data_IF_525070421166
#
_entry.id   IF_525070421166
#
_cell.length_a   1.000
_cell.length_b   1.000
_cell.length_c   1.000
_cell.angle_alpha   90.00
_cell.angle_beta   90.00
_cell.angle_gamma   90.00
#
_symmetry.space_group_name_H-M   'P 1'
#
loop_
_entity.id
_entity.type
_entity.pdbx_description
1 polymer ?
#
# COMPACT_ATOMS: atom_id res chain seq x y z
N UNK A 1 20.62 -21.93 -9.00
CA UNK A 1 19.58 -23.05 -10.11
C UNK A 1 17.72 -23.36 -9.64
N UNK A 2 18.46 -24.81 -8.80
CA UNK A 2 17.03 -24.83 -7.82
C UNK A 2 15.78 -23.89 -7.42
N UNK A 3 16.15 -22.53 -7.08
CA UNK A 3 15.24 -21.97 -7.09
C UNK A 3 14.69 -21.56 -7.61
N UNK A 4 15.20 -21.08 -9.22
CA UNK A 4 14.34 -20.25 -9.86
C UNK A 4 13.35 -21.18 -10.78
N UNK A 5 13.64 -22.17 -10.56
CA UNK A 5 12.57 -23.54 -11.14
C UNK A 5 11.22 -23.92 -10.35
N UNK A 6 11.16 -23.74 -8.75
CA UNK A 6 10.15 -23.54 -7.99
C UNK A 6 9.10 -22.46 -8.34
N UNK A 7 9.65 -21.35 -8.49
CA UNK A 7 8.72 -19.71 -8.88
C UNK A 7 8.20 -20.25 -10.02
N UNK A 8 8.87 -20.81 -11.11
CA UNK A 8 8.08 -20.86 -12.75
C UNK A 8 6.78 -21.77 -12.91
N UNK A 9 6.94 -23.14 -11.70
CA UNK A 9 6.03 -23.62 -11.49
C UNK A 9 4.57 -23.14 -10.43
N UNK A 10 4.88 -22.39 -10.05
CA UNK A 10 3.76 -22.02 -8.88
C UNK A 10 2.43 -21.14 -10.21
N UNK A 11 1.14 -21.94 -9.96
CA UNK A 11 0.18 -21.08 -10.61
C UNK A 11 -0.49 -20.63 -9.48
N UNK A 12 -1.07 -19.02 -9.92
CA UNK A 12 -1.18 -17.46 -9.29
C UNK A 12 -2.75 -18.71 -8.91
N UNK A 13 -3.07 -18.37 -7.46
CA UNK A 13 -4.35 -18.58 -6.67
C UNK A 13 -4.88 -17.75 -6.44
N UNK A 14 -6.56 -17.38 -6.92
CA UNK A 14 -7.40 -16.35 -6.43
C UNK A 14 -8.26 -16.83 -5.60
N UNK A 15 -8.39 -16.72 -4.30
CA UNK A 15 -8.98 -16.94 -3.37
C UNK A 15 -10.41 -15.68 -2.70
N UNK A 16 -11.53 -16.56 -3.24
CA UNK A 16 -12.72 -15.44 -2.33
C UNK A 16 -13.45 -15.86 -1.26
N UNK A 17 -13.23 -15.09 0.26
CA UNK A 17 -14.19 -15.36 1.14
C UNK A 17 -15.49 -14.90 1.36
N UNK A 18 -16.64 -15.75 1.63
CA UNK A 18 -17.81 -14.93 1.30
C UNK A 18 -18.27 -15.03 2.64
N UNK A 19 -19.63 -14.18 2.60
CA UNK A 19 -20.36 -14.80 4.14
C UNK A 19 -21.15 -15.89 3.94
N UNK A 20 -22.17 -16.09 4.93
CA UNK A 20 -23.33 -16.94 4.86
C UNK A 20 -24.06 -17.09 4.24
N UNK A 21 -24.49 -15.48 3.88
CA UNK A 21 -25.46 -15.05 3.37
C UNK A 21 -25.19 -14.77 1.71
N UNK A 22 -23.67 -15.08 1.51
CA UNK A 22 -23.43 -15.35 -0.01
C UNK A 22 -22.04 -14.24 -0.42
N UNK A 23 -22.44 -12.83 0.30
CA UNK A 23 -21.50 -11.99 0.35
C UNK A 23 -20.04 -12.10 0.14
N UNK A 24 -19.30 -11.32 -0.92
CA UNK A 24 -17.80 -11.42 -0.94
C UNK A 24 -17.56 -10.72 0.44
N UNK A 25 -16.49 -11.33 1.50
CA UNK A 25 -16.02 -10.24 2.42
C UNK A 25 -14.82 -9.97 2.28
N UNK A 26 -13.70 -10.74 1.82
CA UNK A 26 -12.17 -10.41 1.45
C UNK A 26 -11.83 -11.78 0.10
N UNK A 27 -10.99 -10.92 -0.83
CA UNK A 27 -10.26 -11.54 -2.01
C UNK A 27 -8.83 -11.65 -1.62
N UNK A 28 -8.24 -12.88 -1.99
CA UNK A 28 -6.77 -12.67 -2.09
C UNK A 28 -6.01 -13.58 -3.25
N UNK A 29 -4.63 -13.15 -3.18
CA UNK A 29 -4.16 -14.00 -4.56
C UNK A 29 -3.00 -14.23 -4.14
N UNK A 30 -2.31 -15.39 -4.50
CA UNK A 30 -1.15 -16.02 -4.18
C UNK A 30 -0.37 -16.69 -5.36
N UNK A 31 0.83 -16.47 -5.09
CA UNK A 31 1.75 -17.28 -6.12
C UNK A 31 2.30 -18.36 -4.96
N UNK A 32 2.30 -19.60 -5.19
CA UNK A 32 2.48 -20.52 -4.39
C UNK A 32 2.07 -20.66 -2.58
N UNK A 33 2.67 -20.56 -1.71
CA UNK A 33 2.04 -19.81 -0.86
C UNK A 33 1.99 -18.36 -0.07
N UNK A 34 2.48 -17.75 -0.90
CA UNK A 34 2.82 -16.42 -0.56
C UNK A 34 1.73 -15.10 -1.10
N UNK A 35 1.17 -13.82 -0.26
CA UNK A 35 0.00 -13.18 -1.39
C UNK A 35 1.21 -12.65 -1.93
N UNK A 36 0.82 -12.64 -3.26
CA UNK A 36 1.39 -11.57 -4.53
C UNK A 36 0.30 -11.29 -5.57
N UNK A 37 0.71 -10.64 -6.08
CA UNK A 37 -0.03 -10.06 -7.65
C UNK A 37 0.74 -8.74 -8.04
N UNK A 38 1.42 -9.25 -9.55
CA UNK A 38 1.64 -7.60 -10.19
C UNK A 38 1.26 -6.70 -10.84
N UNK A 39 -0.32 -7.25 -10.92
CA UNK A 39 -1.10 -6.78 -11.90
C UNK A 39 -2.43 -6.01 -11.11
N UNK A 40 -2.07 -5.92 -9.50
CA UNK A 40 -2.99 -5.45 -8.96
C UNK A 40 -3.20 -5.85 -7.47
N UNK A 41 -4.41 -5.21 -6.77
CA UNK A 41 -3.93 -5.75 -5.05
C UNK A 41 -4.05 -7.38 -4.81
N UNK A 42 -3.28 -7.90 -4.30
CA UNK A 42 -3.20 -9.12 -3.50
C UNK A 42 -4.04 -9.28 -2.46
N UNK A 43 -4.82 -8.43 -1.87
CA UNK A 43 -5.79 -8.53 -1.03
C UNK A 43 -6.44 -7.81 -1.03
N UNK A 44 -8.34 -8.04 -1.01
CA UNK A 44 -9.03 -7.11 -0.95
C UNK A 44 -10.59 -6.97 -0.20
N UNK A 45 -10.64 -6.10 0.72
CA UNK A 45 -11.96 -6.54 1.69
C UNK A 45 -12.81 -5.45 1.58
N UNK A 46 -14.02 -5.66 1.72
CA UNK A 46 -15.25 -5.35 1.53
C UNK A 46 -16.06 -4.70 2.45
N UNK A 47 -16.88 -3.78 2.54
CA UNK A 47 -17.45 -3.81 3.60
C UNK A 47 -19.14 -4.06 3.41
N UNK A 48 -20.22 -4.55 4.00
CA UNK A 48 -21.34 -5.41 4.27
C UNK A 48 -22.30 -4.97 2.94
N UNK A 49 -22.34 -3.24 2.59
CA UNK A 49 -22.75 -3.05 1.18
C UNK A 49 -22.24 -3.64 -0.06
N UNK A 50 -20.98 -3.95 0.18
CA UNK A 50 -20.06 -4.22 -1.13
C UNK A 50 -18.97 -3.30 -1.56
N UNK A 51 -19.57 -1.88 -0.94
CA UNK A 51 -18.48 -1.35 -1.07
C UNK A 51 -16.58 -1.45 -0.67
N UNK A 52 -15.70 -1.49 -1.51
CA UNK A 52 -14.41 -1.55 -0.85
C UNK A 52 -14.03 -1.22 0.61
N UNK A 53 -13.68 -1.87 1.19
CA UNK A 53 -12.72 -1.27 2.47
C UNK A 53 -11.62 -1.15 2.90
N UNK A 54 -10.97 -2.12 1.60
CA UNK A 54 -9.27 -1.61 2.00
C UNK A 54 -8.71 -2.65 0.92
N UNK A 55 -7.75 -2.30 -0.06
CA UNK A 55 -7.06 -2.70 -0.65
C UNK A 55 -5.15 -2.71 -0.28
N UNK A 56 -4.60 -4.00 -0.14
CA UNK A 56 -3.19 -4.14 -0.16
C UNK A 56 -2.94 -4.90 -1.22
N UNK A 57 -1.18 -4.53 -1.79
CA UNK A 57 -0.61 -4.87 -2.71
C UNK A 57 0.57 -5.85 -1.95
N UNK A 58 0.82 -6.61 -2.49
CA UNK A 58 1.57 -7.50 -1.76
C UNK A 58 2.45 -7.90 -2.92
N UNK A 59 3.80 -7.82 -2.84
CA UNK A 59 4.55 -8.94 -3.74
C UNK A 59 5.54 -9.73 -2.46
N UNK A 60 5.16 -11.35 -2.68
CA UNK A 60 5.84 -11.99 -1.23
C UNK A 60 5.57 -12.19 -0.17
N UNK A 61 3.85 -11.80 0.48
CA UNK A 61 3.87 -11.36 1.62
C UNK A 61 4.31 -10.47 2.29
N UNK A 62 4.66 -8.97 1.23
CA UNK A 62 5.50 -8.03 1.81
C UNK A 62 4.92 -6.84 1.01
N UNK A 63 4.41 -5.68 1.50
CA UNK A 63 3.53 -4.94 1.47
C UNK A 63 4.78 -3.85 0.03
N UNK A 64 4.43 -3.64 -1.10
CA UNK A 64 4.74 -2.81 -2.15
C UNK A 64 4.22 -2.66 -3.49
N UNK A 65 4.36 -1.69 -3.61
CA UNK A 65 3.85 -0.84 -4.84
C UNK A 65 4.74 0.39 -5.38
N UNK A 66 4.93 0.26 -6.48
CA UNK A 66 6.50 1.45 -6.64
C UNK A 66 5.68 2.60 -7.75
N UNK A 67 4.47 2.55 -8.37
CA UNK A 67 3.51 3.37 -8.72
C UNK A 67 2.05 3.88 -8.21
N UNK A 68 2.56 3.89 -6.77
CA UNK A 68 1.07 3.86 -6.17
C UNK A 68 1.16 4.11 -4.59
N UNK A 69 0.20 4.23 -4.06
CA UNK A 69 0.46 3.39 -2.30
C UNK A 69 -0.02 2.26 -2.24
N UNK A 70 0.54 1.51 -1.31
CA UNK A 70 0.76 -0.21 -1.44
C UNK A 70 -0.68 -0.48 -0.47
N UNK A 71 -0.99 0.22 0.29
CA UNK A 71 -2.05 0.27 1.32
C UNK A 71 -3.21 1.35 0.99
N UNK A 72 -4.93 1.41 1.12
CA UNK A 72 -5.46 1.93 0.83
C UNK A 72 -6.64 1.59 1.77
N UNK A 73 -7.30 2.20 2.94
CA UNK A 73 -8.00 2.39 3.47
C UNK A 73 -9.38 3.41 2.61
N UNK A 74 -10.61 2.55 2.75
CA UNK A 74 -11.62 3.58 2.07
C UNK A 74 -12.74 3.57 3.41
N UNK A 75 -13.59 4.52 3.16
CA UNK A 75 -15.12 4.48 4.06
C UNK A 75 -16.05 4.22 2.97
N UNK A 76 -17.35 3.46 3.57
CA UNK A 76 -18.18 2.60 2.71
C UNK A 76 -19.04 3.82 1.65
N UNK A 77 -18.67 4.94 1.91
CA UNK A 77 -19.17 5.81 0.79
C UNK A 77 -18.00 5.83 -0.61
N UNK A 78 -17.13 4.81 -0.55
CA UNK A 78 -15.86 5.21 -1.37
C UNK A 78 -14.84 6.11 -0.90
N UNK A 79 -15.06 7.05 -0.70
CA UNK A 79 -13.94 8.12 -0.48
C UNK A 79 -12.99 7.34 0.76
N UNK A 80 -11.56 8.20 0.06
CA UNK A 80 -10.09 7.63 0.85
C UNK A 80 -10.08 8.18 1.95
N UNK A 81 -10.18 7.11 3.02
CA UNK A 81 -9.92 7.58 4.50
C UNK A 81 -8.48 7.69 4.85
N UNK A 82 -7.79 7.04 4.03
CA UNK A 82 -6.23 6.86 4.25
C UNK A 82 -4.97 6.33 3.23
N UNK A 83 -4.04 6.57 2.98
CA UNK A 83 -3.02 5.30 1.74
C UNK A 83 -1.87 5.85 2.71
N UNK A 84 -0.74 5.10 1.99
CA UNK A 84 0.38 4.41 2.66
C UNK A 84 1.58 4.12 1.45
N UNK A 85 2.17 4.56 1.14
CA UNK A 85 2.86 4.27 0.23
C UNK A 85 4.60 2.98 0.62
N UNK A 86 4.45 1.94 0.36
CA UNK A 86 5.31 1.20 0.91
C UNK A 86 6.36 0.42 -0.03
N UNK A 87 7.41 0.61 -0.19
CA UNK A 87 8.22 0.26 -0.64
C UNK A 87 9.11 -1.09 0.45
N UNK A 88 9.07 -2.87 -0.23
CA UNK A 88 9.85 -3.74 0.40
C UNK A 88 9.22 -3.71 1.86
N UNK A 89 7.75 -2.92 2.50
CA UNK A 89 7.21 -3.55 3.46
C UNK A 89 8.24 -2.15 4.60
N UNK A 90 8.43 -1.11 3.88
CA UNK A 90 9.07 0.10 4.56
C UNK A 90 8.01 1.52 4.16
N UNK A 91 7.96 2.07 4.86
CA UNK A 91 7.11 3.23 4.35
C UNK A 91 8.11 4.23 4.09
N UNK A 92 7.73 4.54 2.30
CA UNK A 92 8.39 5.29 1.23
C UNK A 92 8.32 6.06 0.44
N UNK A 93 8.20 7.32 -0.02
CA UNK A 93 7.94 7.92 -0.98
C UNK A 93 8.40 9.27 -1.34
N UNK A 94 9.20 9.37 -2.85
CA UNK A 94 10.23 10.38 -3.18
C UNK A 94 9.72 11.63 -3.16
N UNK A 95 8.31 11.69 -3.76
CA UNK A 95 8.07 12.65 -4.59
C UNK A 95 6.38 13.20 -4.10
N UNK A 96 6.51 12.71 -2.41
CA UNK A 96 5.39 13.15 -1.93
C UNK A 96 5.15 12.84 -0.44
N UNK A 97 4.20 12.60 0.60
CA UNK A 97 4.00 11.75 1.66
C UNK A 97 4.08 10.69 1.40
N UNK A 98 4.28 9.60 2.59
CA UNK A 98 4.62 8.24 2.08
C UNK A 98 3.22 7.84 3.22
N UNK A 99 2.51 8.92 3.93
CA UNK A 99 0.98 8.27 4.48
C UNK A 99 0.56 9.66 4.43
N UNK A 100 -0.62 9.57 4.00
CA UNK A 100 -1.81 10.35 4.21
C UNK A 100 -2.85 10.20 4.63
N UNK A 101 -3.55 11.39 5.51
CA UNK A 101 -4.89 10.65 6.22
C UNK A 101 -6.19 12.24 5.87
N UNK A 102 -7.44 11.36 4.98
CA UNK A 102 -8.13 12.58 4.68
C UNK A 102 -9.03 12.58 5.71
N UNK A 103 -10.09 13.82 5.77
CA UNK A 103 -11.38 13.97 5.69
C UNK A 103 -12.61 13.32 4.90
N UNK A 104 -13.96 13.50 5.53
CA UNK A 104 -14.31 12.55 4.75
C UNK A 104 -15.01 13.72 3.79
N UNK A 105 -14.52 15.14 3.75
CA UNK A 105 -15.04 16.05 2.64
C UNK A 105 -13.65 16.15 1.92
N UNK A 106 -12.62 14.70 1.69
CA UNK A 106 -11.68 14.49 1.03
C UNK A 106 -10.61 15.36 0.71
N UNK A 107 -10.89 16.85 1.91
CA UNK A 107 -9.42 17.21 2.23
C UNK A 107 -8.50 16.24 3.23
N UNK A 108 -7.27 16.97 2.62
CA UNK A 108 -6.09 16.36 3.79
C UNK A 108 -6.32 16.42 5.08
N UNK A 109 -6.08 15.75 6.16
CA UNK A 109 -6.25 15.81 7.38
C UNK A 109 -4.88 15.88 8.08
N UNK A 110 -3.95 14.93 7.52
CA UNK A 110 -2.78 15.26 7.94
C UNK A 110 -2.00 14.24 6.88
N UNK A 111 -0.60 14.66 6.82
CA UNK A 111 0.60 13.92 5.83
C UNK A 111 1.66 13.94 6.88
N UNK A 112 2.37 12.27 6.60
CA UNK A 112 3.67 12.23 6.79
C UNK A 112 4.61 11.72 5.28
N UNK A 113 6.04 12.64 5.95
CA UNK A 113 6.95 12.20 4.64
C UNK A 113 7.85 10.85 5.28
N UNK A 114 8.08 9.89 5.03
CA UNK A 114 8.85 8.94 5.00
C UNK A 114 9.86 7.89 3.87
N UNK A 115 11.45 7.93 4.50
CA UNK A 115 12.07 7.53 3.58
C UNK A 115 12.39 6.20 4.24
N UNK A 116 12.74 4.85 3.76
CA UNK A 116 13.02 3.67 4.12
C UNK A 116 12.75 3.41 5.59
N UNK A 117 11.54 3.65 5.88
CA UNK A 117 11.06 3.69 7.71
C UNK A 117 11.97 5.03 8.51
N UNK A 118 12.31 6.05 7.61
CA UNK A 118 12.93 6.84 8.14
C UNK A 118 12.14 8.27 8.52
N UNK A 119 10.79 8.78 9.70
CA UNK A 119 10.59 9.70 9.23
C UNK A 119 10.97 11.04 9.15
N UNK A 120 10.61 12.01 8.10
CA UNK A 120 11.40 13.14 8.02
C UNK A 120 10.35 14.00 9.06
N UNK A 121 11.06 15.06 9.37
CA UNK A 121 10.36 15.54 10.54
C UNK A 121 10.64 16.82 10.04
N UNK A 122 9.64 17.88 10.83
CA UNK A 122 9.83 19.84 10.40
C UNK A 122 9.70 19.70 9.08
N UNK A 123 8.74 19.00 8.23
CA UNK A 123 8.84 18.77 6.33
C UNK A 123 6.91 19.08 6.51
N UNK A 124 6.63 20.00 5.70
CA UNK A 124 5.20 20.63 5.47
C UNK A 124 4.11 20.61 4.47
N UNK A 125 5.79 20.58 3.41
CA UNK A 125 5.68 20.45 2.19
C UNK A 125 6.52 20.00 0.98
N UNK A 126 6.01 19.59 -0.14
CA UNK A 126 6.85 18.86 -0.63
C UNK A 126 8.29 19.76 -0.99
N UNK A 127 8.42 21.18 -1.31
CA UNK A 127 9.47 21.77 -1.57
C UNK A 127 10.55 21.59 -0.34
N UNK A 128 9.87 21.73 0.87
CA UNK A 128 10.41 21.19 2.08
C UNK A 128 11.59 19.73 1.90
N UNK A 129 10.47 18.70 1.60
CA UNK A 129 11.13 17.67 1.43
C UNK A 129 11.86 17.52 0.51
N UNK A 130 12.06 18.27 -0.49
CA UNK A 130 13.24 18.10 -1.76
C UNK A 130 14.88 18.64 -1.08
N UNK A 131 14.03 19.73 -0.25
CA UNK A 131 15.33 20.53 0.20
C UNK A 131 16.07 19.71 1.10
N UNK A 132 14.84 18.91 2.59
CA UNK A 132 15.81 18.41 3.36
C UNK A 132 16.14 16.65 2.68
N UNK A 133 15.99 16.47 1.50
CA UNK A 133 16.39 15.32 0.60
C UNK A 133 17.89 15.32 -0.01
N UNK A 134 18.32 16.81 -0.89
CA UNK A 134 19.38 17.37 -1.01
C UNK A 134 20.40 17.79 0.03
N UNK A 135 19.62 18.39 1.01
CA UNK A 135 20.94 18.06 2.39
C UNK A 135 21.16 17.23 3.13
N UNK A 136 20.40 16.11 3.58
CA UNK A 136 20.53 14.58 3.83
C UNK A 136 21.51 14.17 2.56
N UNK A 137 21.84 14.12 0.98
CA UNK A 137 22.24 13.80 0.58
C UNK A 137 23.82 13.99 -0.12
N UNK A 138 23.95 15.25 0.72
CA UNK A 138 25.63 16.17 0.85
C UNK A 138 26.03 16.40 1.95
N UNK A 139 25.12 15.37 3.35
CA UNK A 139 25.46 14.87 4.25
C UNK A 139 25.98 15.90 5.54
N UNK A 140 24.66 17.17 5.32
CA UNK A 140 24.30 18.31 6.46
C UNK A 140 23.29 18.21 7.49
N UNK A 141 22.27 17.22 7.29
CA UNK A 141 21.42 16.66 7.98
C UNK A 141 21.65 14.72 8.52
#
# INVERSE_FOLDING_TARGET
>A
MKYIKLYEQAEPRHHVHRSPEGSVEWETWYLGNKRHREDGPAFIRYYANGSVEEKLWYLDDTLHREDGPAWIEYREDGSVKWEQWLLDGKLHREDGPAHTQYWQDGSVEFEEWWLEDEKVVDVTSQAEFEAWQYLKSVGLV
#
